data_IF_969626770309
#
_entry.id   IF_969626770309
#
_cell.length_a   1.000
_cell.length_b   1.000
_cell.length_c   1.000
_cell.angle_alpha   90.00
_cell.angle_beta   90.00
_cell.angle_gamma   90.00
#
_symmetry.space_group_name_H-M   'P 1'
#
loop_
_entity.id
_entity.type
_entity.pdbx_description
1 polymer ?
#
# COMPACT_ATOMS: atom_id res chain seq x y z
N UNK A 1 26.50 -7.66 -2.43
CA UNK A 1 25.89 -7.47 -3.50
C UNK A 1 26.12 -5.82 -4.11
N UNK A 2 25.85 -5.81 -5.06
CA UNK A 2 26.49 -4.52 -5.98
C UNK A 2 25.25 -3.88 -5.56
N UNK A 3 25.62 -2.62 -5.32
CA UNK A 3 23.82 -1.72 -5.36
C UNK A 3 23.14 -1.16 -6.80
N UNK A 4 24.47 -1.49 -7.52
CA UNK A 4 24.27 -1.28 -9.27
C UNK A 4 23.59 -2.48 -9.97
N UNK A 5 23.74 -3.60 -9.03
CA UNK A 5 23.10 -4.71 -9.80
C UNK A 5 21.83 -4.64 -9.56
N UNK A 6 21.47 -4.29 -7.84
CA UNK A 6 20.11 -4.31 -7.19
C UNK A 6 19.31 -2.86 -7.89
N UNK A 7 19.64 -2.30 -8.46
CA UNK A 7 18.94 -1.32 -9.30
C UNK A 7 18.56 -1.75 -10.55
N UNK A 8 19.48 -2.23 -11.19
CA UNK A 8 19.39 -3.00 -12.39
C UNK A 8 17.83 -3.80 -12.30
N UNK A 9 18.16 -4.72 -10.87
CA UNK A 9 17.05 -6.07 -10.88
C UNK A 9 15.52 -5.16 -10.83
N UNK A 10 15.37 -3.92 -9.75
CA UNK A 10 14.68 -3.21 -9.80
C UNK A 10 13.99 -2.40 -10.80
N UNK A 11 14.85 -1.73 -12.01
CA UNK A 11 14.31 -1.42 -12.89
C UNK A 11 13.17 -2.64 -13.93
N UNK A 12 14.22 -3.65 -14.10
CA UNK A 12 13.61 -4.62 -15.02
C UNK A 12 12.40 -5.73 -13.94
N UNK A 13 12.01 -5.83 -12.96
CA UNK A 13 11.05 -6.74 -12.32
C UNK A 13 10.13 -5.39 -11.32
N UNK A 14 10.58 -4.85 -11.29
CA UNK A 14 9.95 -3.54 -10.15
C UNK A 14 8.97 -4.02 -8.74
N UNK A 15 7.50 -3.77 -8.85
CA UNK A 15 7.05 -4.26 -8.11
C UNK A 15 6.95 -5.60 -8.07
N UNK A 16 6.83 -6.97 -9.20
CA UNK A 16 7.77 -7.90 -8.82
C UNK A 16 8.43 -8.09 -7.96
N UNK A 17 9.23 -7.66 -7.68
CA UNK A 17 10.63 -8.09 -6.44
C UNK A 17 9.91 -7.90 -5.00
N UNK A 18 9.20 -6.92 -5.17
CA UNK A 18 8.55 -6.75 -3.57
C UNK A 18 7.03 -7.27 -3.47
N UNK A 19 6.40 -8.28 -4.32
CA UNK A 19 5.34 -8.72 -4.21
C UNK A 19 5.00 -9.34 -2.21
N UNK A 20 5.89 -10.01 -1.80
CA UNK A 20 5.54 -10.02 -0.52
C UNK A 20 6.72 -8.74 0.61
N UNK A 21 6.43 -8.00 -0.19
CA UNK A 21 7.48 -6.73 0.94
C UNK A 21 5.51 -6.12 1.74
N UNK A 22 5.85 -6.67 2.54
CA UNK A 22 4.55 -5.71 3.69
C UNK A 22 4.70 -3.75 3.61
N UNK A 23 5.90 -3.43 3.15
CA UNK A 23 5.70 -1.88 3.41
C UNK A 23 6.20 -1.41 1.45
N UNK A 24 5.44 -0.65 0.63
CA UNK A 24 5.82 -0.09 -0.08
C UNK A 24 6.90 0.99 0.19
N UNK A 25 7.57 1.83 -0.78
CA UNK A 25 8.27 2.90 -0.81
C UNK A 25 7.95 4.09 -0.19
N UNK A 26 8.11 4.67 0.72
CA UNK A 26 7.39 5.54 1.53
C UNK A 26 7.48 6.82 1.22
N UNK A 27 8.03 7.12 -0.58
CA UNK A 27 8.80 7.99 -0.50
C UNK A 27 10.03 8.68 -0.61
N UNK A 28 10.50 9.29 -2.01
CA UNK A 28 11.70 10.11 -1.80
C UNK A 28 12.38 11.19 -0.70
N UNK A 29 11.04 12.22 -0.06
CA UNK A 29 11.35 13.01 1.01
C UNK A 29 11.45 12.53 2.59
N UNK A 30 11.04 11.24 2.44
CA UNK A 30 11.64 10.58 4.16
C UNK A 30 13.07 10.79 4.39
N UNK A 31 13.04 11.66 5.80
CA UNK A 31 14.57 11.89 6.19
C UNK A 31 15.14 10.86 5.77
N UNK A 32 15.12 8.96 6.12
CA UNK A 32 15.85 7.70 6.11
C UNK A 32 15.94 7.80 4.03
N UNK A 33 15.25 7.69 3.55
CA UNK A 33 15.93 8.28 2.03
C UNK A 33 16.88 9.14 1.80
N UNK A 34 16.54 9.60 2.48
CA UNK A 34 17.35 11.51 2.12
C UNK A 34 19.08 11.29 2.55
N UNK A 35 18.97 10.45 3.87
CA UNK A 35 19.92 9.99 4.34
C UNK A 35 20.98 8.97 3.30
N UNK A 36 20.71 7.38 2.81
CA UNK A 36 20.59 7.05 1.77
C UNK A 36 20.63 7.56 0.84
N UNK A 37 20.18 8.30 0.22
CA UNK A 37 20.84 9.03 -1.18
C UNK A 37 22.12 9.65 -0.79
N UNK A 38 22.06 10.28 0.26
CA UNK A 38 23.30 11.37 0.63
C UNK A 38 24.17 10.14 0.44
N UNK A 39 24.60 9.31 1.26
CA UNK A 39 25.47 8.18 1.54
C UNK A 39 25.40 7.71 -0.21
N UNK A 40 25.20 7.53 -0.95
CA UNK A 40 25.46 7.44 -2.33
C UNK A 40 26.21 7.80 -3.05
N UNK A 41 25.62 9.23 -2.84
CA UNK A 41 26.24 10.16 -3.49
C UNK A 41 27.58 10.48 -3.09
N UNK A 42 28.07 10.98 -1.86
CA UNK A 42 29.14 10.77 -0.92
C UNK A 42 29.79 10.39 -0.57
N UNK A 43 29.59 8.45 -0.18
CA UNK A 43 30.50 8.07 0.77
C UNK A 43 30.06 6.43 0.49
N UNK A 44 30.15 5.90 -1.26
CA UNK A 44 29.67 4.74 -1.47
C UNK A 44 30.41 3.52 -0.54
N UNK A 45 31.22 3.93 0.05
CA UNK A 45 32.46 3.10 0.10
C UNK A 45 31.76 2.48 1.50
N UNK A 46 31.15 3.22 2.29
CA UNK A 46 30.71 3.33 3.19
C UNK A 46 28.92 3.14 3.83
N UNK A 47 28.96 2.54 2.40
CA UNK A 47 27.50 2.15 2.16
C UNK A 47 26.81 0.55 3.23
N UNK A 48 28.03 -0.21 2.76
CA UNK A 48 27.77 -1.90 3.59
C UNK A 48 27.56 -1.40 4.93
N UNK A 49 27.64 -0.51 5.41
CA UNK A 49 28.40 0.02 6.74
C UNK A 49 27.05 0.69 7.58
N UNK A 50 26.48 1.95 6.85
CA UNK A 50 25.94 2.23 6.99
C UNK A 50 24.09 2.10 6.68
N UNK A 51 23.81 1.23 6.06
CA UNK A 51 22.41 0.39 5.73
C UNK A 51 22.49 -0.82 6.36
N UNK A 52 21.18 -1.16 6.76
CA UNK A 52 20.56 -1.90 7.39
C UNK A 52 20.80 -3.42 6.27
N UNK A 53 21.24 -3.19 5.06
CA UNK A 53 20.68 -4.16 3.94
C UNK A 53 19.24 -4.73 3.61
N UNK A 54 19.22 -5.81 2.99
CA UNK A 54 18.08 -6.54 2.20
C UNK A 54 17.98 -7.83 2.86
N UNK A 55 16.41 -7.77 3.09
CA UNK A 55 16.32 -9.53 3.34
C UNK A 55 15.13 -9.93 2.29
N UNK A 56 15.89 -11.12 1.62
CA UNK A 56 15.34 -11.86 0.24
C UNK A 56 14.72 -13.01 1.04
N UNK A 57 14.18 -13.86 0.04
CA UNK A 57 13.41 -14.93 0.11
C UNK A 57 14.00 -15.35 -1.65
N UNK A 58 14.06 -16.86 -1.90
CA UNK A 58 14.45 -17.62 -3.20
C UNK A 58 13.51 -19.07 -2.63
N UNK A 59 12.91 -19.45 -3.85
CA UNK A 59 13.14 -20.85 -4.10
C UNK A 59 13.93 -21.86 -4.11
N UNK A 60 14.79 -21.26 -5.04
CA UNK A 60 16.19 -22.53 -4.92
C UNK A 60 17.18 -21.27 -5.59
N UNK A 61 18.46 -21.47 -5.24
CA UNK A 61 19.61 -21.02 -5.50
C UNK A 61 20.72 -22.29 -6.35
N UNK A 62 21.39 -21.93 -7.37
CA UNK A 62 22.37 -22.56 -7.59
C UNK A 62 23.91 -21.67 -7.53
N UNK A 63 24.92 -22.15 -6.70
CA UNK A 63 25.72 -22.50 -6.89
C UNK A 63 27.30 -22.37 -7.93
N UNK A 64 28.09 -21.65 -7.83
CA UNK A 64 29.02 -21.70 -8.63
C UNK A 64 29.74 -22.64 -8.62
N UNK A 65 30.67 -23.91 -9.36
CA UNK A 65 31.20 -25.32 -8.67
C UNK A 65 32.37 -25.05 -7.95
N UNK A 66 32.55 -24.00 -7.16
CA UNK A 66 33.42 -23.84 -6.15
C UNK A 66 32.58 -23.38 -5.21
N UNK A 67 31.77 -23.19 -5.34
CA UNK A 67 30.38 -23.14 -4.13
C UNK A 67 30.77 -21.63 -3.78
N UNK A 68 31.70 -20.75 -4.09
CA UNK A 68 31.96 -18.98 -3.56
C UNK A 68 30.74 -18.39 -3.99
N UNK A 69 30.05 -18.40 -5.02
CA UNK A 69 29.35 -17.24 -5.60
C UNK A 69 27.81 -17.91 -6.13
N UNK A 70 27.19 -17.14 -5.91
CA UNK A 70 25.55 -17.92 -6.34
C UNK A 70 25.62 -17.40 -7.99
N UNK A 71 25.45 -18.51 -8.96
CA UNK A 71 24.90 -18.09 -10.31
C UNK A 71 23.72 -18.23 -10.56
N UNK A 72 22.61 -18.31 -10.12
CA UNK A 72 20.95 -18.47 -10.15
C UNK A 72 20.17 -18.31 -9.05
N UNK A 73 19.52 -17.57 -8.96
CA UNK A 73 18.40 -17.19 -8.30
C UNK A 73 16.95 -17.42 -8.64
N UNK A 74 16.33 -18.31 -8.21
CA UNK A 74 15.04 -18.84 -8.93
C UNK A 74 13.85 -18.11 -7.79
N UNK A 75 12.84 -17.52 -8.00
CA UNK A 75 11.51 -16.80 -7.82
C UNK A 75 12.04 -15.98 -6.10
N UNK A 76 13.10 -15.18 -6.73
CA UNK A 76 13.90 -13.94 -5.65
C UNK A 76 12.68 -12.93 -5.53
N UNK A 77 12.57 -12.67 -3.99
CA UNK A 77 11.10 -11.90 -3.52
C UNK A 77 12.34 -11.07 -2.66
N UNK A 78 11.93 -9.78 -2.58
CA UNK A 78 12.49 -8.84 -1.47
C UNK A 78 11.39 -8.47 -0.60
N UNK A 79 11.91 -9.71 0.77
CA UNK A 79 11.32 -9.12 2.23
C UNK A 79 11.01 -7.86 3.00
N UNK A 80 12.63 -7.78 2.70
CA UNK A 80 12.84 -6.25 3.78
C UNK A 80 13.83 -5.68 2.62
N UNK A 81 13.96 -4.06 3.28
CA UNK A 81 15.60 -3.33 2.23
C UNK A 81 14.51 -2.40 1.19
N UNK A 82 13.41 -2.74 0.73
CA UNK A 82 12.56 -2.01 -0.28
C UNK A 82 13.19 -0.31 -0.39
N UNK A 83 12.98 0.17 0.71
CA UNK A 83 13.82 1.65 0.25
C UNK A 83 15.05 1.61 -0.11
N UNK A 84 15.95 1.00 0.78
CA UNK A 84 17.76 1.15 -0.13
C UNK A 84 17.44 0.59 -1.86
N UNK A 85 16.43 -0.34 -1.73
CA UNK A 85 16.10 -0.74 -3.20
C UNK A 85 15.79 0.22 -4.30
N UNK A 86 14.41 1.10 -3.45
CA UNK A 86 14.03 1.92 -4.44
C UNK A 86 15.39 3.37 -4.30
N UNK A 87 15.77 3.57 -3.43
CA UNK A 87 16.84 4.72 -3.26
C UNK A 87 18.18 4.16 -4.45
N UNK A 88 18.19 3.28 -4.29
CA UNK A 88 19.66 2.94 -5.28
C UNK A 88 18.71 3.16 -6.50
N UNK A 89 17.79 2.60 -7.21
CA UNK A 89 17.46 2.73 -8.44
C UNK A 89 16.99 4.14 -8.48
N UNK A 90 16.87 5.22 -8.02
CA UNK A 90 16.52 6.39 -7.57
C UNK A 90 17.83 7.16 -8.11
N UNK A 91 19.00 7.30 -7.49
CA UNK A 91 19.82 7.71 -7.07
C UNK A 91 20.97 7.62 -8.73
N UNK A 92 20.68 5.66 -9.09
CA UNK A 92 21.19 5.80 -10.71
C UNK A 92 20.91 6.19 -11.79
N UNK A 93 19.11 6.11 -12.07
CA UNK A 93 18.00 6.22 -13.14
C UNK A 93 17.94 7.51 -13.13
N UNK A 94 17.05 8.08 -11.77
CA UNK A 94 16.92 9.08 -11.90
C UNK A 94 17.88 10.31 -11.68
N UNK A 95 18.73 10.50 -10.85
CA UNK A 95 19.67 11.46 -10.99
C UNK A 95 20.83 10.84 -11.29
N UNK A 96 21.56 10.01 -11.87
CA UNK A 96 22.27 9.40 -12.94
C UNK A 96 23.38 9.77 -12.59
N UNK A 97 23.59 9.23 -11.06
CA UNK A 97 24.83 9.08 -10.39
C UNK A 97 25.50 7.48 -10.84
N UNK A 98 26.71 7.27 -10.49
CA UNK A 98 27.66 6.17 -10.58
C UNK A 98 27.40 5.54 -9.70
N UNK A 99 26.93 4.62 -9.20
CA UNK A 99 27.15 3.83 -7.77
C UNK A 99 27.58 2.56 -7.73
N UNK A 100 28.26 2.40 -8.92
CA UNK A 100 29.48 1.38 -8.75
C UNK A 100 29.96 0.44 -7.97
N UNK A 101 30.13 1.34 -6.90
CA UNK A 101 31.24 1.33 -5.36
C UNK A 101 30.47 1.49 -4.31
N UNK A 102 28.94 1.32 -4.19
CA UNK A 102 27.95 1.23 -3.48
C UNK A 102 27.69 -0.28 -3.19
N UNK A 103 27.94 -1.10 -2.46
CA UNK A 103 27.66 -2.83 -1.84
C UNK A 103 26.57 -2.85 -0.60
N UNK A 104 25.91 -3.90 -0.83
CA UNK A 104 24.99 -4.07 0.15
C UNK A 104 24.92 -5.55 0.83
N UNK A 105 24.56 -5.13 2.02
CA UNK A 105 24.16 -6.63 2.57
C UNK A 105 23.39 -7.41 1.75
N UNK A 106 22.77 -8.33 1.77
CA UNK A 106 21.88 -9.26 1.53
C UNK A 106 21.76 -10.67 2.50
N UNK A 107 20.82 -11.06 3.33
CA UNK A 107 20.61 -11.68 3.60
C UNK A 107 19.39 -12.63 2.65
N UNK A 108 19.80 -14.16 2.05
CA UNK A 108 18.85 -14.59 1.09
C UNK A 108 18.74 -15.44 1.71
N UNK A 109 17.09 -15.62 2.07
CA UNK A 109 16.64 -17.34 2.47
C UNK A 109 16.45 -18.43 1.42
N UNK A 110 16.35 -19.53 1.44
CA UNK A 110 15.84 -20.19 0.40
C UNK A 110 14.81 -21.02 1.21
N UNK A 111 13.40 -20.85 0.64
CA UNK A 111 12.01 -21.80 1.30
C UNK A 111 11.69 -22.39 0.33
N UNK A 112 11.49 -23.88 0.78
CA UNK A 112 10.84 -25.12 -0.03
C UNK A 112 9.72 -24.87 0.02
N UNK A 113 9.19 -24.79 -1.22
CA UNK A 113 8.01 -25.02 -1.52
C UNK A 113 6.85 -24.83 -1.21
N UNK A 114 6.66 -26.22 -0.27
CA UNK A 114 5.55 -26.62 0.75
C UNK A 114 5.80 -25.98 1.92
N UNK A 115 6.15 -24.59 2.07
CA UNK A 115 6.44 -23.78 3.11
C UNK A 115 6.47 -22.49 3.16
N UNK A 116 5.90 -22.09 1.71
CA UNK A 116 5.81 -20.71 1.19
C UNK A 116 5.42 -19.97 1.53
N UNK A 117 3.97 -19.65 1.61
CA UNK A 117 3.11 -18.74 1.78
C UNK A 117 3.18 -18.49 3.54
N UNK A 118 3.19 -19.55 4.16
CA UNK A 118 3.16 -19.25 5.85
C UNK A 118 4.22 -18.77 6.41
N UNK A 119 5.76 -18.84 5.97
CA UNK A 119 7.28 -19.11 6.35
C UNK A 119 7.53 -18.28 5.77
N UNK A 120 7.42 -17.08 4.52
CA UNK A 120 7.62 -16.16 3.48
C UNK A 120 7.07 -14.88 4.52
N UNK A 121 5.47 -15.29 4.67
CA UNK A 121 4.87 -14.01 5.75
C UNK A 121 5.46 -14.19 7.19
N UNK A 122 6.18 -14.94 7.64
CA UNK A 122 6.97 -15.01 9.07
C UNK A 122 8.49 -14.12 8.78
N UNK A 123 9.09 -14.46 7.90
CA UNK A 123 10.29 -13.96 7.61
C UNK A 123 9.73 -12.43 7.36
N UNK A 124 9.50 -12.14 6.63
CA UNK A 124 8.85 -10.78 6.48
C UNK A 124 8.35 -10.19 7.52
N UNK A 125 7.57 -10.74 8.44
CA UNK A 125 6.95 -9.93 9.78
C UNK A 125 8.24 -10.03 10.58
N UNK A 126 9.54 -11.05 10.89
CA UNK A 126 10.23 -10.97 12.00
C UNK A 126 11.41 -9.66 11.30
N UNK A 127 11.68 -9.82 9.97
CA UNK A 127 12.91 -8.88 9.54
C UNK A 127 12.03 -7.22 9.93
N UNK A 128 11.24 -7.56 9.61
CA UNK A 128 10.29 -6.45 9.97
C UNK A 128 10.27 -5.41 11.55
N UNK A 129 10.38 -6.37 11.92
CA UNK A 129 10.06 -6.12 13.61
C UNK A 129 10.81 -4.98 14.27
N UNK A 130 11.92 -4.31 13.54
CA UNK A 130 12.12 -2.69 13.81
C UNK A 130 11.59 -1.53 13.44
N UNK A 131 10.27 -2.08 13.01
CA UNK A 131 9.58 -0.49 12.33
C UNK A 131 8.28 -1.01 13.03
N UNK A 132 7.73 -0.28 13.42
CA UNK A 132 5.81 -0.38 13.74
C UNK A 132 5.18 -1.28 12.89
N UNK A 133 5.64 -2.73 12.70
CA UNK A 133 4.59 -2.90 11.67
C UNK A 133 2.95 -3.22 11.99
N UNK A 134 1.85 -2.67 11.30
CA UNK A 134 0.55 -3.05 11.60
C UNK A 134 0.19 -4.19 10.99
N UNK A 135 -0.93 -4.43 11.78
CA UNK A 135 -2.09 -5.81 11.46
C UNK A 135 -1.82 -5.92 10.39
N UNK A 136 -2.52 -4.63 9.40
CA UNK A 136 -2.73 -4.31 8.58
C UNK A 136 -1.82 -4.41 7.10
N UNK A 137 -0.59 -4.49 7.34
CA UNK A 137 0.33 -4.70 6.41
C UNK A 137 0.42 -6.00 6.09
N UNK A 138 0.78 -7.01 7.03
CA UNK A 138 0.52 -8.59 6.93
C UNK A 138 0.01 -9.24 6.40
N UNK A 139 -1.57 -8.68 6.27
CA UNK A 139 -2.66 -9.18 4.83
C UNK A 139 -2.73 -8.44 3.59
N UNK A 140 -1.35 -7.72 2.90
CA UNK A 140 -1.49 -6.90 2.02
C UNK A 140 -2.03 -7.72 0.89
N UNK A 141 -1.56 -9.33 1.02
CA UNK A 141 -0.98 -10.42 -0.30
C UNK A 141 -2.26 -11.34 -0.11
N UNK A 142 -3.07 -10.90 0.73
CA UNK A 142 -4.83 -12.01 0.29
C UNK A 142 -5.56 -11.35 -0.73
N UNK A 143 -5.88 -12.43 -1.33
CA UNK A 143 -6.36 -12.52 -2.73
C UNK A 143 -7.84 -10.81 -3.04
N UNK A 144 -8.41 -11.24 -2.03
CA UNK A 144 -9.28 -10.18 -2.05
C UNK A 144 -8.89 -8.68 -1.76
N UNK A 145 -7.30 -8.27 -1.39
CA UNK A 145 -7.28 -7.32 -1.35
C UNK A 145 -6.17 -6.93 -2.83
N UNK A 146 -5.67 -7.92 -3.38
CA UNK A 146 -4.60 -7.85 -4.96
C UNK A 146 -6.21 -7.68 -5.63
N UNK A 147 -7.70 -8.43 -5.79
CA UNK A 147 -8.77 -7.84 -6.27
C UNK A 147 -9.16 -6.73 -6.46
N UNK A 148 -8.79 -6.13 -5.18
CA UNK A 148 -9.69 -4.79 -4.95
C UNK A 148 -8.51 -4.15 -5.40
N UNK A 149 -7.24 -4.01 -5.23
CA UNK A 149 -6.44 -3.14 -6.50
C UNK A 149 -7.07 -3.37 -8.02
N UNK A 150 -6.84 -4.63 -8.07
CA UNK A 150 -7.04 -4.51 -9.43
C UNK A 150 -8.73 -3.77 -9.60
N UNK A 151 -9.97 -4.51 -9.40
CA UNK A 151 -10.47 -3.28 -9.75
C UNK A 151 -10.83 -1.73 -9.34
N UNK A 152 -9.46 -0.68 -8.64
CA UNK A 152 -9.32 0.35 -8.20
C UNK A 152 -8.35 0.71 -9.52
N UNK A 153 -7.90 0.06 -10.37
CA UNK A 153 -6.75 0.05 -11.29
C UNK A 153 -7.62 -0.03 -12.74
N UNK A 154 -9.01 -0.29 -12.65
CA UNK A 154 -9.37 -0.97 -13.99
C UNK A 154 -11.01 -0.10 -13.98
N UNK A 155 -11.71 -0.02 -12.79
CA UNK A 155 -12.36 0.31 -12.46
C UNK A 155 -12.52 2.04 -12.43
N UNK A 156 -12.59 2.58 -13.71
CA UNK A 156 -13.22 4.05 -13.94
C UNK A 156 -14.26 4.98 -14.01
N UNK A 157 -14.33 6.06 -13.27
CA UNK A 157 -15.50 6.94 -12.60
C UNK A 157 -16.35 7.72 -14.05
N UNK A 158 -17.56 7.31 -13.70
CA UNK A 158 -18.53 7.53 -15.01
C UNK A 158 -18.11 8.86 -15.43
N UNK A 159 -17.76 8.54 -16.95
CA UNK A 159 -17.41 10.27 -18.32
C UNK A 159 -15.79 9.96 -17.86
N UNK A 160 -14.99 8.94 -17.91
CA UNK A 160 -13.24 8.77 -17.61
C UNK A 160 -13.24 9.83 -16.45
N UNK A 161 -13.22 10.49 -15.35
CA UNK A 161 -13.08 11.70 -14.52
C UNK A 161 -12.17 11.21 -13.26
N UNK A 162 -11.32 10.04 -13.74
CA UNK A 162 -10.36 8.98 -13.24
C UNK A 162 -10.96 7.98 -12.58
N UNK A 163 -10.07 7.51 -11.66
CA UNK A 163 -9.71 6.36 -10.51
C UNK A 163 -10.06 6.85 -8.99
N UNK A 164 -10.69 6.06 -8.43
CA UNK A 164 -10.11 5.94 -7.22
C UNK A 164 -8.84 4.86 -6.92
N UNK A 165 -8.18 5.10 -6.08
CA UNK A 165 -6.55 4.32 -5.48
C UNK A 165 -6.85 4.30 -4.43
N UNK A 166 -6.73 2.79 -4.09
CA UNK A 166 -6.90 1.87 -3.03
C UNK A 166 -5.18 1.31 -2.64
N UNK A 167 -4.86 1.57 -1.64
CA UNK A 167 -3.59 1.28 -1.19
C UNK A 167 -3.07 0.51 -0.47
N UNK A 168 -3.28 -0.75 -1.32
CA UNK A 168 -3.08 -1.94 -0.66
C UNK A 168 -1.56 -1.88 0.24
N UNK A 169 -0.31 -1.56 -0.29
CA UNK A 169 0.35 -1.99 0.66
C UNK A 169 0.87 -0.02 0.68
N UNK A 170 1.00 0.24 2.17
CA UNK A 170 1.93 1.84 2.55
C UNK A 170 2.84 1.98 2.11
N UNK A 171 2.09 3.36 1.22
CA UNK A 171 3.24 4.36 0.58
C UNK A 171 2.84 3.97 -1.52
N UNK A 172 2.28 2.77 -1.31
CA UNK A 172 2.16 2.59 -2.98
C UNK A 172 1.75 4.05 -3.77
N UNK A 173 0.88 4.27 -3.10
CA UNK A 173 0.13 5.79 -4.06
C UNK A 173 1.41 6.68 -4.30
N UNK A 174 2.43 6.79 -3.54
CA UNK A 174 3.26 7.47 -3.69
C UNK A 174 4.20 7.07 -4.72
N UNK A 175 4.83 5.71 -4.40
CA UNK A 175 5.32 4.74 -5.77
C UNK A 175 4.83 4.93 -7.13
N UNK A 176 3.41 4.61 -7.28
CA UNK A 176 2.85 5.08 -8.84
C UNK A 176 3.18 6.59 -9.37
N UNK A 177 2.98 7.35 -8.41
CA UNK A 177 3.08 8.58 -8.57
C UNK A 177 4.38 9.16 -9.02
N UNK A 178 4.95 8.82 -8.64
CA UNK A 178 6.75 9.07 -8.77
C UNK A 178 7.10 8.14 -9.99
N UNK A 179 6.56 7.29 -9.97
CA UNK A 179 6.80 6.08 -11.67
C UNK A 179 6.09 6.91 -12.57
N UNK A 180 4.88 7.12 -12.55
CA UNK A 180 4.23 7.46 -13.56
C UNK A 180 4.54 9.31 -13.83
N UNK A 181 5.65 10.03 -13.43
CA UNK A 181 5.50 11.08 -12.82
C UNK A 181 7.24 11.69 -12.95
N UNK A 182 7.55 10.93 -14.72
CA UNK A 182 8.76 11.36 -14.95
C UNK A 182 9.04 12.38 -15.24
N UNK A 183 8.29 13.47 -15.48
CA UNK A 183 8.03 15.33 -15.62
C UNK A 183 6.70 15.55 -14.93
N UNK A 184 6.98 17.32 -15.22
CA UNK A 184 5.71 18.01 -14.25
C UNK A 184 4.38 17.13 -15.13
N UNK A 185 4.48 17.58 -16.17
CA UNK A 185 2.86 17.53 -17.18
C UNK A 185 2.44 15.80 -16.66
N UNK A 186 3.37 14.82 -16.53
CA UNK A 186 3.00 13.02 -16.24
C UNK A 186 2.68 13.16 -14.60
N UNK A 187 3.49 14.18 -13.60
CA UNK A 187 2.96 14.42 -12.29
C UNK A 187 1.25 14.66 -12.54
N UNK A 188 1.15 15.97 -13.09
CA UNK A 188 -0.11 16.45 -13.33
C UNK A 188 -1.40 15.41 -13.61
N UNK A 189 -0.92 15.10 -14.69
CA UNK A 189 -2.05 14.01 -15.37
C UNK A 189 -2.06 12.39 -14.47
N UNK A 190 -1.37 12.02 -13.26
CA UNK A 190 -1.79 11.08 -12.74
C UNK A 190 -2.54 12.01 -11.64
N UNK A 191 -2.39 13.02 -10.85
CA UNK A 191 -2.89 13.97 -10.16
C UNK A 191 -4.46 13.93 -10.54
N UNK A 192 -4.25 14.23 -11.60
CA UNK A 192 -6.10 14.42 -12.30
C UNK A 192 -6.59 12.85 -12.12
N UNK A 193 -6.09 12.09 -12.58
CA UNK A 193 -6.39 10.63 -12.69
C UNK A 193 -6.50 9.90 -11.40
N UNK A 194 -5.95 10.10 -10.49
CA UNK A 194 -5.73 9.95 -9.29
C UNK A 194 -5.96 10.90 -7.99
N UNK A 195 -6.45 11.88 -7.76
CA UNK A 195 -6.39 12.63 -6.53
C UNK A 195 -6.00 12.03 -5.40
N UNK A 196 -5.20 12.51 -4.58
CA UNK A 196 -4.65 12.32 -3.28
C UNK A 196 -6.64 12.28 -2.13
N UNK A 197 -7.35 12.97 -2.70
CA UNK A 197 -8.69 12.75 -2.22
C UNK A 197 -9.25 11.59 -2.43
N UNK A 198 -9.11 10.80 -3.20
CA UNK A 198 -9.77 9.62 -3.53
C UNK A 198 -8.63 8.37 -3.05
N UNK A 199 -7.67 8.84 -2.74
CA UNK A 199 -6.87 7.53 -2.45
C UNK A 199 -7.69 6.68 -0.75
N UNK A 200 -7.28 5.70 -0.92
CA UNK A 200 -7.97 4.75 0.68
C UNK A 200 -7.33 3.84 0.84
N UNK A 201 -6.75 3.13 1.89
CA UNK A 201 -6.08 2.43 2.41
C UNK A 201 -6.73 1.64 2.79
N UNK A 202 -6.14 0.12 3.66
CA UNK A 202 -7.02 -1.22 3.91
C UNK A 202 -7.32 -0.51 5.18
N UNK A 203 -7.23 -0.06 5.52
CA UNK A 203 -8.03 0.76 7.17
C UNK A 203 -9.03 1.72 6.94
N UNK A 204 -8.91 2.44 6.03
CA UNK A 204 -9.60 3.39 5.74
C UNK A 204 -11.07 2.58 5.12
N UNK A 205 -10.69 1.45 4.00
CA UNK A 205 -11.76 0.68 3.52
C UNK A 205 -12.68 -0.76 4.92
N UNK A 206 -12.26 -0.70 5.45
CA UNK A 206 -12.30 -1.47 6.82
C UNK A 206 -13.47 -0.02 8.04
N UNK A 207 -13.34 0.53 7.61
CA UNK A 207 -13.94 1.83 8.77
C UNK A 207 -15.67 2.65 7.75
N UNK A 208 -15.24 2.44 6.28
CA UNK A 208 -16.27 2.54 5.17
C UNK A 208 -17.58 1.40 5.54
N UNK A 209 -16.83 0.15 5.44
CA UNK A 209 -17.50 -1.03 5.59
C UNK A 209 -18.37 -1.39 7.35
N UNK A 210 -17.86 -1.12 8.01
CA UNK A 210 -17.71 -1.41 8.84
C UNK A 210 -19.09 -0.40 10.24
N UNK A 211 -18.57 0.62 9.56
CA UNK A 211 -19.69 2.33 10.09
C UNK A 211 -20.64 2.11 9.25
N UNK A 212 -20.66 1.92 7.69
CA UNK A 212 -22.14 1.17 7.11
C UNK A 212 -22.73 0.45 7.78
N UNK A 213 -22.34 -1.18 8.20
CA UNK A 213 -22.92 -2.18 8.97
C UNK A 213 -23.27 -1.92 10.29
N UNK A 214 -23.25 -0.96 10.69
CA UNK A 214 -23.62 -0.03 11.82
C UNK A 214 -23.03 -0.67 13.47
N UNK A 215 -21.63 -0.78 12.72
CA UNK A 215 -20.66 -1.00 13.91
C UNK A 215 -19.43 0.50 14.10
N UNK A 216 -20.06 1.15 14.14
CA UNK A 216 -19.52 1.96 14.92
C UNK A 216 -18.67 2.26 15.78
N UNK A 217 -18.47 1.23 16.88
CA UNK A 217 -17.92 1.02 18.28
C UNK A 217 -16.52 0.29 17.28
N UNK A 218 -16.38 -0.31 16.70
CA UNK A 218 -15.06 -1.34 16.04
C UNK A 218 -14.71 0.18 15.76
N UNK A 219 -14.97 1.20 14.53
CA UNK A 219 -14.34 2.03 14.46
C UNK A 219 -13.63 3.12 15.42
N UNK A 220 -14.47 3.58 16.11
CA UNK A 220 -14.31 3.95 17.16
C UNK A 220 -13.05 3.37 18.13
N UNK A 221 -12.58 2.46 18.56
CA UNK A 221 -11.53 1.52 19.00
C UNK A 221 -10.38 1.80 18.16
N UNK A 222 -10.20 2.33 17.17
CA UNK A 222 -9.00 2.29 16.72
C UNK A 222 -9.05 1.81 15.33
N UNK A 223 -7.92 2.29 14.04
CA UNK A 223 -7.72 1.96 13.05
C UNK A 223 -7.17 -0.17 12.75
N UNK A 224 -6.77 -0.02 13.95
CA UNK A 224 -5.93 -1.19 13.70
C UNK A 224 -6.84 -2.47 14.29
N UNK A 225 -7.23 -2.35 15.50
CA UNK A 225 -8.44 -3.26 15.90
C UNK A 225 -9.98 -3.19 14.73
N UNK A 226 -10.22 -2.02 14.27
CA UNK A 226 -11.40 -2.13 13.48
C UNK A 226 -11.12 -3.12 12.36
N UNK A 227 -9.71 -3.11 11.63
CA UNK A 227 -9.03 -3.83 10.67
C UNK A 227 -9.15 -5.23 10.62
N UNK A 228 -8.56 -5.40 12.18
CA UNK A 228 -8.15 -6.92 12.44
C UNK A 228 -9.73 -7.59 11.99
N UNK A 229 -10.89 -6.59 13.09
CA UNK A 229 -12.39 -7.27 13.16
C UNK A 229 -12.99 -7.53 11.83
N UNK A 230 -12.85 -6.42 10.44
CA UNK A 230 -12.99 -6.78 9.83
C UNK A 230 -12.60 -7.98 8.83
N UNK A 231 -11.27 -8.08 8.77
CA UNK A 231 -10.62 -9.14 8.11
C UNK A 231 -10.82 -10.24 8.57
N UNK A 232 -11.03 -10.54 10.28
CA UNK A 232 -11.19 -11.53 10.45
C UNK A 232 -12.66 -11.97 10.11
N UNK A 233 -13.39 -11.32 9.98
CA UNK A 233 -14.59 -11.81 9.14
C UNK A 233 -14.88 -12.32 7.65
N UNK A 234 -13.83 -11.55 6.75
CA UNK A 234 -13.67 -11.47 5.44
C UNK A 234 -13.34 -12.81 5.40
N UNK A 235 -12.23 -13.63 6.00
CA UNK A 235 -11.23 -14.23 6.28
C UNK A 235 -12.46 -15.45 6.83
N UNK A 236 -13.25 -15.42 7.38
CA UNK A 236 -14.28 -16.60 7.44
C UNK A 236 -14.77 -17.30 6.36
N UNK A 237 -15.29 -15.97 5.49
CA UNK A 237 -16.04 -16.15 4.44
C UNK A 237 -15.19 -16.64 3.21
N UNK A 238 -15.64 -17.45 2.36
CA UNK A 238 -14.90 -17.99 0.82
C UNK A 238 -15.55 -16.25 -0.09
N UNK A 239 -14.74 -14.89 0.07
CA UNK A 239 -15.55 -13.87 -0.54
C UNK A 239 -14.22 -13.26 -1.68
N UNK A 240 -15.10 -12.95 -2.62
CA UNK A 240 -14.35 -12.21 -3.17
C UNK A 240 -14.80 -10.84 -3.85
N UNK A 241 -14.06 -9.53 -4.01
CA UNK A 241 -14.97 -8.70 -4.34
C UNK A 241 -15.13 -8.62 -5.92
N UNK A 242 -16.92 -8.05 -6.44
CA UNK A 242 -17.28 -7.87 -7.56
C UNK A 242 -17.05 -6.35 -7.85
N UNK A 243 -17.38 -6.17 -9.05
CA UNK A 243 -16.96 -5.15 -9.35
C UNK A 243 -18.32 -3.87 -8.54
N UNK A 244 -19.49 -4.58 -8.60
CA UNK A 244 -20.37 -3.91 -8.13
C UNK A 244 -20.02 -3.58 -6.75
N UNK A 245 -19.86 -4.68 -6.18
CA UNK A 245 -18.99 -4.95 -4.55
C UNK A 245 -18.13 -3.45 -3.89
N UNK A 246 -17.40 -3.00 -5.36
CA UNK A 246 -16.59 -2.46 -5.04
C UNK A 246 -16.73 -0.54 -5.63
N UNK A 247 -18.07 -0.97 -6.37
CA UNK A 247 -18.65 0.34 -6.95
C UNK A 247 -19.42 0.98 -5.12
N UNK A 248 -20.40 -0.11 -4.55
CA UNK A 248 -21.10 -0.14 -3.67
C UNK A 248 -20.04 0.92 -2.41
N UNK A 249 -18.98 0.07 -2.17
CA UNK A 249 -18.09 0.06 -1.27
C UNK A 249 -17.32 2.05 -1.22
N UNK A 250 -17.16 2.08 -2.88
CA UNK A 250 -16.77 3.74 -2.90
C UNK A 250 -17.81 4.73 -2.58
N UNK A 251 -19.10 4.52 -3.04
CA UNK A 251 -19.99 5.02 -2.92
C UNK A 251 -20.15 5.23 -1.32
N UNK A 252 -19.98 4.42 0.00
CA UNK A 252 -19.87 4.35 1.57
C UNK A 252 -18.98 4.85 1.68
N UNK A 253 -17.79 5.09 0.95
CA UNK A 253 -16.06 5.75 1.00
C UNK A 253 -16.60 7.59 0.89
N UNK A 254 -17.30 7.62 0.19
CA UNK A 254 -18.51 9.17 -0.39
C UNK A 254 -19.05 9.86 0.74
N UNK A 255 -19.70 8.97 0.91
CA UNK A 255 -20.62 9.14 2.30
C UNK A 255 -20.03 9.52 3.75
N UNK A 256 -19.09 8.47 4.22
CA UNK A 256 -18.08 8.54 5.18
C UNK A 256 -17.15 9.81 4.90
N UNK A 257 -16.66 10.39 3.74
CA UNK A 257 -15.93 12.14 3.83
C UNK A 257 -16.86 12.85 4.04
N UNK A 258 -18.23 12.58 3.15
CA UNK A 258 -19.25 13.70 3.30
C UNK A 258 -19.29 13.46 5.12
N UNK A 259 -19.55 12.48 5.82
CA UNK A 259 -20.02 12.72 7.47
C UNK A 259 -18.72 13.52 7.51
N UNK A 260 -17.18 13.07 7.82
CA UNK A 260 -16.43 13.76 7.92
C UNK A 260 -15.85 15.32 7.89
N UNK A 261 -16.60 15.71 6.69
CA UNK A 261 -16.83 17.09 6.12
C UNK A 261 -17.94 17.97 7.06
N UNK A 262 -18.15 17.33 7.33
CA UNK A 262 -19.80 17.96 8.01
C UNK A 262 -19.47 17.79 9.28
N UNK A 263 -19.05 16.83 10.36
CA UNK A 263 -18.57 17.10 11.79
C UNK A 263 -17.17 17.67 12.09
N UNK A 264 -16.55 18.27 11.00
CA UNK A 264 -15.38 19.28 10.58
C UNK A 264 -16.21 20.38 10.76
N UNK A 265 -16.81 20.82 9.87
CA UNK A 265 -17.60 22.02 10.22
C UNK A 265 -18.80 22.55 11.06
N UNK A 266 -19.31 21.49 11.54
CA UNK A 266 -19.58 21.71 12.69
C UNK A 266 -19.09 21.63 14.03
N UNK A 267 -17.55 22.04 14.27
CA UNK A 267 -17.00 22.44 15.27
C UNK A 267 -16.75 21.90 16.32
N UNK A 268 -17.09 20.71 16.40
CA UNK A 268 -17.17 19.51 17.74
C UNK A 268 -15.73 19.79 18.69
N UNK A 269 -15.74 20.33 20.19
CA UNK A 269 -14.97 20.38 20.69
C UNK A 269 -13.77 18.83 20.60
N UNK A 270 -14.48 17.78 20.48
CA UNK A 270 -13.62 16.41 20.85
C UNK A 270 -14.52 14.96 20.10
N UNK A 271 -13.68 13.94 19.73
CA UNK A 271 -14.21 12.99 19.57
C UNK A 271 -14.84 12.81 18.07
N UNK A 272 -14.30 13.71 17.38
CA UNK A 272 -15.05 13.71 15.80
C UNK A 272 -14.78 12.62 14.87
N UNK A 273 -13.45 11.86 15.10
CA UNK A 273 -13.66 10.23 14.70
C UNK A 273 -14.53 9.64 14.77
N UNK A 274 -15.11 9.47 16.06
CA UNK A 274 -16.36 8.77 16.99
C UNK A 274 -17.59 9.28 16.36
N UNK A 275 -17.87 10.58 16.20
CA UNK A 275 -18.96 11.49 15.90
C UNK A 275 -19.11 10.88 14.00
N UNK A 276 -18.10 11.05 13.25
CA UNK A 276 -18.41 10.77 11.73
C UNK A 276 -18.61 9.17 12.46
N UNK A 277 -18.32 8.14 12.92
CA UNK A 277 -18.69 6.63 12.54
C UNK A 277 -19.63 6.51 13.16
N UNK A 278 -20.57 6.87 14.31
CA UNK A 278 -21.61 6.75 14.64
C UNK A 278 -22.77 7.50 14.01
N UNK A 279 -22.55 8.67 13.10
CA UNK A 279 -23.10 9.19 11.95
C UNK A 279 -23.58 8.76 10.92
N UNK A 280 -22.27 7.97 10.46
CA UNK A 280 -22.53 6.80 9.41
C UNK A 280 -23.16 5.67 9.69
N UNK A 281 -23.00 4.96 10.81
CA UNK A 281 -24.00 4.30 10.85
C UNK A 281 -25.69 4.56 11.40
N UNK A 282 -25.77 5.62 11.94
CA UNK A 282 -27.11 6.28 11.98
C UNK A 282 -28.14 6.26 10.38
N UNK A 283 -27.25 6.87 9.60
CA UNK A 283 -27.71 6.98 8.45
C UNK A 283 -27.91 6.03 7.43
N UNK A 284 -26.73 4.91 7.72
CA UNK A 284 -27.61 3.79 7.49
C UNK A 284 -28.62 2.87 8.00
N UNK A 285 -28.53 3.04 9.30
CA UNK A 285 -30.15 2.28 9.96
C UNK A 285 -31.28 3.07 9.73
N UNK A 286 -31.15 4.23 9.45
CA UNK A 286 -32.42 4.65 9.47
C UNK A 286 -32.70 5.04 8.30
N UNK A 287 -32.30 5.43 6.91
CA UNK A 287 -32.91 5.43 5.80
C UNK A 287 -31.69 4.74 4.48
N UNK A 288 -30.57 4.09 4.88
CA UNK A 288 -29.76 3.46 4.31
C UNK A 288 -30.25 2.21 3.14
N UNK A 289 -31.72 1.70 2.94
CA UNK A 289 -32.19 0.83 2.04
C UNK A 289 -32.73 2.07 1.34
N UNK A 290 -33.31 3.50 1.52
CA UNK A 290 -33.30 4.60 0.63
C UNK A 290 -32.36 5.02 -0.59
N UNK A 291 -31.36 4.97 0.19
CA UNK A 291 -29.72 5.90 -0.57
C UNK A 291 -29.76 4.50 -1.47
N UNK A 292 -29.70 5.35 -2.87
CA UNK A 292 -29.11 5.00 -3.81
C UNK A 292 -27.24 4.87 -3.80
N UNK A 293 -26.81 3.65 -3.77
CA UNK A 293 -25.42 3.67 -3.86
C UNK A 293 -24.74 3.87 -5.37
N UNK A 294 -25.73 3.23 -5.97
CA UNK A 294 -25.22 3.30 -7.55
C UNK A 294 -25.55 4.98 -8.27
N UNK A 295 -26.33 5.61 -7.54
CA UNK A 295 -25.67 7.07 -7.91
C UNK A 295 -25.28 7.60 -7.34
N UNK A 296 -25.13 7.54 -5.57
CA UNK A 296 -24.12 8.31 -5.36
C UNK A 296 -22.26 8.02 -6.19
N UNK A 297 -22.28 6.25 -6.14
CA UNK A 297 -20.89 6.48 -7.20
C UNK A 297 -21.14 7.11 -8.94
N UNK A 298 -22.34 6.90 -9.37
CA UNK A 298 -22.77 8.22 -10.53
C UNK A 298 -22.52 9.21 -10.51
N UNK A 299 -22.65 9.94 -9.09
CA UNK A 299 -22.08 11.56 -8.92
C UNK A 299 -21.07 12.00 -8.44
N UNK A 300 -20.91 10.80 -7.69
CA UNK A 300 -19.69 10.97 -6.93
C UNK A 300 -20.04 11.93 -6.11
N UNK A 301 -20.66 12.12 -5.15
CA UNK A 301 -21.22 13.33 -4.60
C UNK A 301 -22.85 12.63 -3.68
N UNK A 302 -22.20 12.90 -2.21
CA UNK A 302 -23.88 13.16 -1.67
C UNK A 302 -24.86 14.66 -1.84
N UNK A 303 -25.73 14.44 -2.62
CA UNK A 303 -27.20 15.24 -2.94
C UNK A 303 -26.88 15.73 -1.46
N UNK A 304 -27.40 17.30 -1.44
CA UNK A 304 -27.95 17.61 -0.18
C UNK A 304 -29.53 17.80 0.57
N UNK A 305 -29.61 16.55 -0.71
CA UNK A 305 -31.41 16.25 -0.22
C UNK A 305 -31.09 15.10 1.28
N UNK A 306 -29.86 14.34 1.20
CA UNK A 306 -28.93 13.67 2.15
C UNK A 306 -28.20 14.47 3.21
N UNK A 307 -28.37 15.58 2.87
CA UNK A 307 -27.28 16.44 4.00
C UNK A 307 -28.51 16.60 4.96
N UNK A 308 -28.09 15.55 6.13
CA UNK A 308 -28.83 15.65 7.50
C UNK A 308 -28.63 16.89 8.43
#
# INVERSE_FOLDING_TARGET
VSGAFLAELYQEYDVALLEYNVRAFLGSNNKVNAGIRRTLKTNQERFLAYNNGISATARDVELTDDGSAVKFVHGLQIVNGGQTLAALHHVMYAEKTDISRAEVAMKLTVVREADEPSFVGEISSYANTQSIVQIADFSANRPFHIEIERLSRSVWLPGERGLWFYERTRGQYNVARSREGSSLAAKRRFKIRCPPARKFSKTDLAKYINAWAGLPHLVSNGAQYNYKAWLDEVEEGEWSPTEDWYKDTIAKAIIFKAAQKAVREGNFPGYRAQIVAYLVALVSQRIGSEINLRMIWQRQVVNKSVDL
#
